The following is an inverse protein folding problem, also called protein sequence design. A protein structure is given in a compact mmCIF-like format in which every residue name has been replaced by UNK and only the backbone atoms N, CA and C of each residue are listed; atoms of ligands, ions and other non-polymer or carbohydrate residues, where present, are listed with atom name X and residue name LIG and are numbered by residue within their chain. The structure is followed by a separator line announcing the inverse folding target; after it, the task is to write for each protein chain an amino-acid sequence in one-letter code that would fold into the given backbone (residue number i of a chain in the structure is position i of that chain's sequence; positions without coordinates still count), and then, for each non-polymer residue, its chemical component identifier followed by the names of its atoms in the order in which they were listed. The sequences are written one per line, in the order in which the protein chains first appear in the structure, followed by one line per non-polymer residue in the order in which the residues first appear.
data_IF_137809482728
#
_entry.id   IF_137809482728
#
_cell.length_a   1.000
_cell.length_b   1.000
_cell.length_c   1.000
_cell.angle_alpha   90.00
_cell.angle_beta   90.00
_cell.angle_gamma   90.00
#
_symmetry.space_group_name_H-M   'P 1'
#
loop_
_entity.id
_entity.type
_entity.pdbx_description
1 polymer ?
#
# COMPACT_ATOMS: atom_id res chain seq x y z
N UNK A 1 7.83 -23.52 -28.76
CA UNK A 1 6.67 -23.38 -28.05
C UNK A 1 7.16 -21.90 -27.88
N UNK A 2 6.63 -20.78 -27.73
CA UNK A 2 6.64 -19.67 -27.33
C UNK A 2 5.47 -19.65 -26.04
N UNK A 3 6.42 -19.44 -24.82
CA UNK A 3 5.05 -19.13 -23.55
C UNK A 3 5.05 -18.05 -23.27
N UNK A 4 4.18 -17.21 -23.48
CA UNK A 4 4.13 -15.57 -23.41
C UNK A 4 3.50 -15.57 -22.42
N UNK A 5 3.99 -14.34 -22.10
CA UNK A 5 2.71 -13.79 -20.58
C UNK A 5 1.68 -13.04 -21.51
N UNK A 6 0.58 -12.90 -20.97
CA UNK A 6 -0.36 -12.21 -21.97
C UNK A 6 -0.46 -10.55 -21.25
N UNK A 7 -1.17 -9.58 -21.66
CA UNK A 7 -1.28 -7.89 -21.42
C UNK A 7 -2.13 -8.18 -20.20
N UNK A 8 -2.70 -8.77 -20.09
CA UNK A 8 -4.12 -8.97 -18.55
C UNK A 8 -3.62 -9.95 -17.61
N UNK A 9 -2.39 -10.88 -18.18
CA UNK A 9 -2.19 -12.42 -17.48
C UNK A 9 -1.44 -11.73 -16.08
N UNK A 10 -2.23 -12.26 -14.77
CA UNK A 10 -1.18 -11.92 -13.58
C UNK A 10 -0.10 -13.03 -13.74
N UNK A 11 1.24 -12.38 -13.08
CA UNK A 11 2.76 -13.69 -13.29
C UNK A 11 2.19 -14.70 -12.55
N UNK A 12 1.48 -14.96 -11.90
CA UNK A 12 1.22 -16.10 -11.18
C UNK A 12 0.45 -17.10 -11.95
N UNK A 13 -0.69 -16.40 -12.65
CA UNK A 13 -0.92 -17.60 -13.90
C UNK A 13 0.09 -17.81 -14.86
N UNK A 14 0.18 -16.59 -15.28
CA UNK A 14 1.60 -16.67 -16.09
C UNK A 14 3.17 -18.40 -16.19
N UNK A 15 3.49 -17.84 -14.78
CA UNK A 15 4.02 -19.23 -13.88
C UNK A 15 3.42 -20.11 -13.75
N UNK A 16 2.36 -20.89 -13.44
CA UNK A 16 1.85 -21.79 -13.74
C UNK A 16 1.69 -22.29 -14.78
N UNK A 17 1.59 -21.65 -15.76
CA UNK A 17 1.50 -21.93 -17.13
C UNK A 17 2.97 -22.96 -17.51
N UNK A 18 3.89 -22.02 -16.98
CA UNK A 18 4.96 -22.29 -17.46
C UNK A 18 6.01 -23.43 -16.67
N UNK A 19 5.26 -22.95 -15.09
CA UNK A 19 5.81 -24.33 -14.41
C UNK A 19 5.36 -25.88 -15.12
N UNK A 20 4.45 -26.01 -15.70
CA UNK A 20 3.53 -27.28 -16.08
C UNK A 20 3.87 -27.93 -17.53
N UNK A 21 4.61 -26.49 -18.36
CA UNK A 21 4.92 -27.08 -19.41
C UNK A 21 6.75 -26.84 -19.99
N UNK A 22 7.22 -26.75 -18.79
CA UNK A 22 8.73 -26.41 -19.14
C UNK A 22 9.22 -27.21 -17.41
N UNK A 23 9.12 -26.31 -16.44
CA UNK A 23 9.65 -26.61 -14.97
C UNK A 23 9.61 -28.64 -15.05
N UNK A 24 8.37 -29.01 -14.81
CA UNK A 24 8.19 -30.32 -14.74
C UNK A 24 8.74 -31.34 -15.78
N UNK A 25 9.64 -30.88 -16.95
CA UNK A 25 9.78 -31.75 -17.64
C UNK A 25 11.28 -31.68 -17.05
N UNK A 26 11.89 -33.13 -16.48
CA UNK A 26 13.52 -33.80 -16.24
C UNK A 26 14.52 -33.08 -17.06
N UNK A 27 14.20 -33.67 -18.52
CA UNK A 27 15.37 -33.30 -19.47
C UNK A 27 15.26 -31.55 -19.85
N UNK A 28 14.81 -30.52 -19.68
CA UNK A 28 15.18 -29.56 -19.75
C UNK A 28 16.12 -28.80 -18.89
N UNK A 29 17.05 -28.44 -19.60
CA UNK A 29 17.94 -27.73 -19.50
C UNK A 29 18.05 -26.70 -18.46
N UNK A 30 18.74 -26.49 -17.20
CA UNK A 30 17.93 -24.86 -16.62
C UNK A 30 18.40 -23.75 -17.23
N UNK A 31 19.09 -23.43 -17.76
CA UNK A 31 19.79 -22.36 -18.69
C UNK A 31 18.46 -22.10 -19.98
N UNK A 32 18.26 -23.45 -20.42
CA UNK A 32 17.15 -23.38 -21.44
C UNK A 32 15.40 -23.07 -20.63
N UNK A 33 15.46 -23.87 -19.67
CA UNK A 33 14.11 -23.26 -18.57
C UNK A 33 14.16 -21.79 -18.65
N UNK A 34 14.90 -20.83 -18.05
CA UNK A 34 15.58 -19.92 -17.34
C UNK A 34 15.56 -18.46 -18.91
N UNK A 35 15.68 -19.10 -20.10
CA UNK A 35 16.00 -18.49 -21.26
C UNK A 35 14.12 -18.24 -22.40
N UNK A 36 13.41 -19.36 -21.75
CA UNK A 36 12.26 -19.50 -22.18
C UNK A 36 11.26 -18.94 -21.25
N UNK A 37 11.45 -18.82 -20.21
CA UNK A 37 11.00 -17.73 -18.73
C UNK A 37 11.12 -16.54 -19.52
N UNK A 38 12.73 -16.25 -19.61
CA UNK A 38 12.84 -14.48 -19.44
C UNK A 38 12.19 -14.31 -20.71
N UNK A 39 12.27 -14.32 -22.02
CA UNK A 39 11.95 -14.33 -23.21
C UNK A 39 10.29 -13.92 -23.40
N UNK A 40 9.78 -14.81 -22.86
CA UNK A 40 8.08 -15.19 -22.57
C UNK A 40 7.39 -14.01 -21.64
N UNK A 41 8.63 -13.41 -20.80
CA UNK A 41 8.03 -12.23 -19.63
C UNK A 41 7.87 -10.47 -20.42
N UNK A 42 7.06 -10.02 -19.94
CA UNK A 42 6.92 -8.49 -20.76
C UNK A 42 8.01 -7.98 -19.55
N UNK A 43 8.19 -6.77 -20.26
CA UNK A 43 8.94 -5.77 -19.65
C UNK A 43 8.55 -5.34 -18.26
N UNK A 44 8.56 -5.47 -17.29
CA UNK A 44 8.73 -5.34 -15.55
C UNK A 44 9.34 -5.55 -14.83
N UNK A 45 9.42 -4.95 -13.35
CA UNK A 45 10.40 -5.16 -12.28
C UNK A 45 10.82 -6.48 -12.24
N UNK A 46 10.18 -7.57 -12.56
CA UNK A 46 10.62 -9.34 -12.19
C UNK A 46 11.93 -9.35 -13.67
N UNK A 47 10.91 -8.91 -14.61
CA UNK A 47 12.78 -9.20 -16.18
C UNK A 47 13.93 -8.18 -15.64
N UNK A 48 13.35 -6.83 -15.01
CA UNK A 48 14.51 -6.04 -14.32
C UNK A 48 15.33 -6.64 -13.60
N UNK A 49 14.51 -7.30 -12.46
CA UNK A 49 15.82 -8.10 -11.73
C UNK A 49 15.89 -9.46 -11.87
N UNK A 50 15.40 -10.27 -12.86
CA UNK A 50 16.36 -11.22 -13.41
C UNK A 50 17.32 -10.62 -14.06
N UNK A 51 17.27 -9.38 -15.04
CA UNK A 51 18.58 -9.51 -15.81
C UNK A 51 20.11 -9.09 -14.78
N UNK A 52 19.48 -8.48 -13.83
CA UNK A 52 20.59 -8.43 -12.70
C UNK A 52 21.04 -9.67 -11.83
N UNK A 53 20.17 -10.19 -11.30
CA UNK A 53 21.08 -11.49 -11.00
C UNK A 53 20.25 -12.78 -11.74
N UNK A 54 20.90 -13.30 -12.68
CA UNK A 54 20.02 -14.37 -13.24
C UNK A 54 20.53 -15.89 -12.31
N UNK A 55 19.09 -16.44 -11.96
CA UNK A 55 19.46 -17.62 -11.24
C UNK A 55 20.11 -18.49 -11.88
N UNK A 56 20.63 -19.44 -11.66
CA UNK A 56 21.27 -20.58 -11.83
C UNK A 56 20.70 -21.82 -11.93
N UNK A 57 19.59 -22.20 -11.05
CA UNK A 57 18.89 -23.20 -11.30
C UNK A 57 17.61 -22.78 -11.74
N UNK A 58 16.61 -24.12 -12.05
CA UNK A 58 14.96 -24.23 -11.94
C UNK A 58 14.29 -24.11 -10.69
N UNK A 59 15.04 -24.58 -9.73
CA UNK A 59 14.82 -24.26 -8.19
C UNK A 59 14.63 -22.71 -7.87
N UNK A 60 15.99 -22.47 -8.44
CA UNK A 60 16.53 -20.99 -7.95
C UNK A 60 15.56 -20.11 -8.48
N UNK A 61 15.34 -20.39 -9.67
CA UNK A 61 14.44 -19.51 -10.94
C UNK A 61 12.81 -19.35 -9.91
N UNK A 62 12.30 -20.54 -9.64
CA UNK A 62 11.23 -20.35 -8.74
C UNK A 62 10.98 -19.65 -7.70
N UNK A 63 11.85 -19.96 -6.75
CA UNK A 63 12.01 -19.19 -5.68
C UNK A 63 11.97 -17.85 -5.86
N UNK A 64 12.90 -17.45 -6.87
CA UNK A 64 12.73 -16.18 -7.04
C UNK A 64 11.73 -15.18 -7.69
N UNK A 65 10.98 -16.25 -8.37
CA UNK A 65 9.67 -15.60 -9.05
C UNK A 65 8.64 -15.69 -7.90
N UNK A 66 8.28 -16.92 -7.31
CA UNK A 66 7.05 -16.79 -6.13
C UNK A 66 7.37 -15.95 -5.21
N UNK A 67 8.55 -15.30 -4.69
CA UNK A 67 9.00 -14.37 -3.60
C UNK A 67 8.19 -13.24 -4.53
N UNK A 68 8.45 -12.90 -6.06
CA UNK A 68 8.20 -11.54 -6.90
C UNK A 68 6.67 -11.57 -6.74
N UNK A 69 6.16 -12.55 -6.89
CA UNK A 69 4.51 -13.04 -6.88
C UNK A 69 3.92 -12.62 -5.36
N UNK A 70 4.50 -13.21 -4.41
CA UNK A 70 4.21 -12.65 -3.36
C UNK A 70 3.72 -11.07 -2.74
N UNK A 71 5.17 -10.42 -3.02
CA UNK A 71 5.19 -9.14 -3.02
C UNK A 71 4.43 -8.08 -4.09
N UNK A 72 4.14 -8.50 -5.01
CA UNK A 72 3.25 -8.36 -6.00
C UNK A 72 1.33 -8.03 -5.45
N UNK A 73 1.67 -9.35 -4.33
CA UNK A 73 0.03 -9.41 -3.91
C UNK A 73 -0.12 -8.68 -2.58
N UNK A 74 1.31 -8.76 -1.77
CA UNK A 74 0.97 -7.58 -0.88
C UNK A 74 1.54 -6.45 -0.83
N UNK A 75 1.45 -5.76 -1.93
CA UNK A 75 1.39 -4.50 -2.41
C UNK A 75 0.12 -4.14 -2.72
N UNK A 76 -0.65 -4.87 -3.95
CA UNK A 76 -1.89 -4.95 -4.41
C UNK A 76 -2.70 -4.94 -2.53
N UNK A 77 -2.89 -5.77 -1.81
CA UNK A 77 -3.45 -5.79 -0.27
C UNK A 77 -3.33 -4.56 0.28
N UNK A 78 -2.14 -4.34 0.53
CA UNK A 78 -1.59 -3.03 0.56
C UNK A 78 -2.33 -1.68 0.39
N UNK A 79 -2.27 -1.43 -0.95
CA UNK A 79 -3.26 -0.49 -1.51
C UNK A 79 -4.58 -0.55 -1.42
N UNK A 80 -4.99 -1.93 -1.53
CA UNK A 80 -7.15 -1.72 -0.99
C UNK A 80 -6.93 -1.58 0.30
N UNK A 81 -6.15 -1.41 1.31
CA UNK A 81 -6.60 -1.31 2.56
C UNK A 81 -6.15 0.16 2.38
N UNK A 82 -5.26 0.72 2.03
CA UNK A 82 -5.27 2.21 2.15
C UNK A 82 -6.69 3.03 1.32
N UNK A 83 -7.07 2.45 0.16
CA UNK A 83 -8.13 3.06 0.08
C UNK A 83 -9.39 2.90 0.63
N UNK A 84 -9.22 1.36 1.07
CA UNK A 84 -10.37 1.60 2.45
C UNK A 84 -10.54 2.97 3.28
N UNK A 85 -9.30 2.45 4.23
CA UNK A 85 -9.15 3.46 5.14
C UNK A 85 -9.47 5.14 4.77
N UNK A 86 -8.84 5.01 3.20
CA UNK A 86 -9.45 6.81 2.87
C UNK A 86 -10.63 7.10 2.79
N UNK A 87 -11.82 5.46 1.94
CA UNK A 87 -12.81 5.88 2.19
C UNK A 87 -13.57 6.00 3.13
N UNK A 88 -13.05 5.36 4.43
CA UNK A 88 -13.76 5.57 6.14
C UNK A 88 -13.55 7.00 6.30
N UNK A 89 -12.81 7.58 5.78
CA UNK A 89 -12.06 8.62 6.86
C UNK A 89 -13.00 9.79 5.71
N UNK A 90 -13.19 9.67 4.66
CA UNK A 90 -14.08 10.64 4.04
C UNK A 90 -15.53 10.30 4.10
N UNK A 91 -16.25 9.32 4.53
CA UNK A 91 -17.16 9.29 5.05
C UNK A 91 -17.57 10.06 6.49
N UNK A 92 -16.57 9.29 7.37
CA UNK A 92 -16.34 10.26 8.81
C UNK A 92 -16.20 11.67 8.90
N UNK A 93 -15.99 12.55 7.95
CA UNK A 93 -16.43 13.72 7.66
C UNK A 93 -17.66 14.23 8.03
N UNK A 94 -18.21 15.28 9.59
CA UNK A 94 -19.07 15.45 9.39
C UNK A 94 -19.49 16.42 8.43
N UNK A 95 -20.82 16.28 7.68
CA UNK A 95 -21.52 17.16 6.64
C UNK A 95 -21.89 17.99 7.91
N UNK A 96 -20.91 19.19 7.58
CA UNK A 96 -21.17 20.63 8.67
C UNK A 96 -22.72 20.94 7.99
N UNK A 97 -23.58 20.93 9.18
CA UNK A 97 -25.00 21.25 8.79
C UNK A 97 -24.75 22.49 7.93
N UNK A 98 -25.24 22.64 6.52
CA UNK A 98 -25.45 23.84 6.37
C UNK A 98 -26.04 25.18 7.06
N UNK A 99 -25.79 25.92 7.88
CA UNK A 99 -26.60 26.88 8.25
C UNK A 99 -26.59 27.61 7.05
N UNK A 100 -27.90 27.48 6.46
CA UNK A 100 -28.35 28.76 5.91
C UNK A 100 -28.49 29.88 6.70
N UNK A 101 -28.10 31.10 6.58
CA UNK A 101 -28.59 32.46 7.37
C UNK A 101 -30.25 32.44 6.56
N UNK A 102 -31.06 32.80 6.94
CA UNK A 102 -32.60 33.31 6.87
C UNK A 102 -31.58 34.58 7.52
N UNK A 103 -32.21 35.32 6.06
CA UNK A 103 -32.63 36.54 6.99
C UNK A 103 -31.04 37.88 7.33
N UNK A 104 -30.10 38.43 6.03
CA UNK A 104 -29.64 39.50 6.52
C UNK A 104 -30.03 40.36 5.39
N UNK A 105 -30.78 40.88 6.15
CA UNK A 105 -31.37 42.54 5.80
C UNK A 105 -30.91 43.58 6.76
N UNK A 106 -29.83 44.55 6.50
CA UNK A 106 -29.59 45.63 6.58
C UNK A 106 -28.94 46.35 8.11
N UNK A 107 -27.32 46.35 7.83
CA UNK A 107 -27.31 48.05 8.31
C UNK A 107 -26.92 48.39 9.78
N UNK A 108 -25.40 48.67 9.92
CA UNK A 108 -25.01 50.04 10.73
C UNK A 108 -24.76 49.50 11.96
N UNK A 109 -23.51 48.85 12.72
CA UNK A 109 -22.87 50.04 13.66
C UNK A 109 -21.06 49.99 13.47
N UNK A 110 -20.24 50.34 14.13
CA UNK A 110 -19.16 50.61 14.35
C UNK A 110 -18.17 49.76 15.04
N UNK A 111 -17.10 49.57 14.27
CA UNK A 111 -15.60 49.52 15.07
C UNK A 111 -15.35 50.00 16.60
N UNK A 112 -13.94 50.09 17.08
CA UNK A 112 -13.21 48.77 16.77
C UNK A 112 -12.24 48.81 18.29
N UNK A 113 -11.59 47.40 18.64
CA UNK A 113 -10.66 47.02 19.41
C UNK A 113 -10.52 45.69 20.25
N UNK A 114 -9.07 45.54 20.47
CA UNK A 114 -9.07 44.18 21.07
C UNK A 114 -10.11 42.54 20.75
N UNK A 115 -8.72 42.13 20.65
CA UNK A 115 -7.39 41.45 21.08
C UNK A 115 -6.88 40.18 20.76
N UNK A 116 -5.55 40.53 20.03
CA UNK A 116 -5.19 39.05 19.48
C UNK A 116 -5.01 38.20 20.69
N UNK A 117 -5.82 37.18 21.23
CA UNK A 117 -5.60 35.71 22.16
C UNK A 117 -4.52 34.72 21.57
N UNK A 118 -3.82 34.09 22.03
CA UNK A 118 -2.61 33.25 21.87
C UNK A 118 -3.43 32.13 21.18
N UNK A 119 -2.78 31.57 19.92
CA UNK A 119 -2.97 30.40 19.49
C UNK A 119 -1.70 29.56 20.15
N UNK A 120 -0.95 29.56 20.71
CA UNK A 120 0.48 28.62 21.45
C UNK A 120 -0.17 28.07 22.88
N UNK A 121 -1.05 28.48 23.52
CA UNK A 121 -1.23 28.02 24.68
C UNK A 121 -1.99 26.84 24.98
N UNK A 122 -3.09 26.39 23.41
CA UNK A 122 -4.02 25.52 23.35
C UNK A 122 -2.80 24.35 23.17
N UNK A 123 -1.67 24.05 23.16
CA UNK A 123 -0.78 22.48 22.80
C UNK A 123 -0.14 22.23 23.80
N UNK A 124 -0.22 22.70 24.49
CA UNK A 124 0.91 22.50 26.06
C UNK A 124 -0.29 21.39 27.05
N UNK A 125 -1.49 22.18 26.74
CA UNK A 125 -1.97 21.11 27.65
C UNK A 125 -2.64 19.77 27.20
N UNK A 126 -2.71 19.40 25.60
CA UNK A 126 -2.88 18.42 25.21
C UNK A 126 -1.98 17.29 25.38
N UNK A 127 -0.33 18.29 25.72
CA UNK A 127 0.73 16.93 25.59
C UNK A 127 0.90 16.61 27.88
N UNK A 128 -0.24 17.73 28.69
CA UNK A 128 0.25 17.31 30.12
C UNK A 128 -0.95 15.86 30.34
N UNK A 129 -1.96 16.21 29.89
CA UNK A 129 -2.93 15.00 29.66
C UNK A 129 -2.97 13.98 28.77
N UNK A 130 -1.61 13.86 28.39
CA UNK A 130 -1.25 12.59 27.74
C UNK A 130 -0.26 11.43 28.65
N UNK A 131 0.23 12.45 29.08
CA UNK A 131 1.58 11.80 30.66
C UNK A 131 0.66 11.13 31.53
N UNK A 132 -0.46 11.95 31.81
CA UNK A 132 -0.95 11.53 33.30
C UNK A 132 -1.74 9.88 33.50
N UNK A 133 -1.64 9.94 31.90
CA UNK A 133 -2.86 8.31 31.64
C UNK A 133 -1.83 7.29 31.72
N UNK A 134 -0.80 7.75 31.65
CA UNK A 134 0.16 6.68 31.82
C UNK A 134 1.14 6.35 33.63
N UNK A 135 0.80 6.42 34.42
CA UNK A 135 1.19 5.95 35.57
C UNK A 135 0.09 5.53 36.76
N UNK A 136 -0.77 5.52 35.97
CA UNK A 136 -2.01 4.43 36.81
C UNK A 136 -2.03 2.88 37.09
N UNK A 137 -0.96 2.43 36.49
CA UNK A 137 -0.64 1.12 36.81
C UNK A 137 0.48 0.47 36.94
N UNK A 138 0.62 0.75 38.02
CA UNK A 138 1.82 0.19 39.08
C UNK A 138 1.11 1.02 40.69
N UNK A 139 0.12 0.13 41.18
CA UNK A 139 0.13 0.23 42.53
C UNK A 139 -1.30 -0.50 42.44
N UNK A 140 -1.51 -2.01 43.58
CA UNK A 140 -2.59 -2.58 43.58
C UNK A 140 -2.38 -4.22 42.59
N UNK A 141 -1.31 -4.63 42.84
CA UNK A 141 -1.30 -6.44 43.09
C UNK A 141 -0.40 -6.82 43.86
N UNK A 142 -0.40 -6.49 45.55
CA UNK A 142 0.65 -7.21 45.86
C UNK A 142 -1.26 -7.77 47.06
#
# INVERSE_FOLDING_TARGET
MDIQRGKTESLRNYHNRYSNLILNIPTVDDKVAYMVFFKGLRYDKLKKALLVRTPLSKDALTVKVTTHIELEELKKSMEHLNDLRETILRQERPVSPRKSPVWERNSSNTNPRGERGNLYESLELRHKQKCMINNRSVYMAG
#
